data_IF_800910906889
#
_entry.id   IF_800910906889
#
_cell.length_a   1.000
_cell.length_b   1.000
_cell.length_c   1.000
_cell.angle_alpha   90.00
_cell.angle_beta   90.00
_cell.angle_gamma   90.00
#
_symmetry.space_group_name_H-M   'P 1'
#
loop_
_entity.id
_entity.type
_entity.pdbx_description
1 polymer ?
#
# COMPACT_ATOMS: atom_id res chain seq x y z
N UNK A 1 -3.90 -13.49 -2.23
CA UNK A 1 -2.40 -13.16 -1.65
C UNK A 1 -2.69 -12.33 -0.27
N UNK A 2 -1.52 -12.94 0.60
CA UNK A 2 -1.52 -12.51 2.01
C UNK A 2 -0.45 -11.28 1.81
N UNK A 3 -1.11 -10.44 2.34
CA UNK A 3 -0.54 -8.86 2.88
C UNK A 3 -0.50 -9.37 4.47
N UNK A 4 0.79 -8.27 5.02
CA UNK A 4 1.06 -8.21 6.71
C UNK A 4 0.25 -6.85 7.09
N UNK A 5 0.58 -7.03 8.37
CA UNK A 5 -0.51 -5.85 9.25
C UNK A 5 0.13 -4.58 8.81
N UNK A 6 1.55 -4.19 8.35
CA UNK A 6 1.85 -2.96 8.18
C UNK A 6 2.00 -3.21 6.49
N UNK A 7 1.86 -3.95 5.69
CA UNK A 7 1.74 -3.61 3.97
C UNK A 7 0.11 -3.12 3.80
N UNK A 8 -0.90 -3.78 4.78
CA UNK A 8 -2.27 -3.23 4.86
C UNK A 8 -2.39 -1.86 5.22
N UNK A 9 -1.60 -1.65 6.03
CA UNK A 9 -1.54 0.31 6.92
C UNK A 9 -1.21 1.00 6.23
N UNK A 10 0.43 0.57 5.13
CA UNK A 10 0.66 1.19 4.25
C UNK A 10 -0.50 1.85 3.04
N UNK A 11 -1.03 0.46 2.50
CA UNK A 11 -1.87 0.36 2.09
C UNK A 11 -2.93 1.39 1.62
N UNK A 12 -3.47 1.64 2.90
CA UNK A 12 -4.73 2.27 4.01
C UNK A 12 -4.26 3.49 4.06
N UNK A 13 -3.08 4.04 4.14
CA UNK A 13 -2.71 5.32 4.57
C UNK A 13 -2.10 6.35 3.28
N UNK A 14 -1.89 5.36 1.90
CA UNK A 14 -1.25 6.07 0.60
C UNK A 14 -2.84 6.13 -0.24
N UNK A 15 -4.32 5.10 0.21
CA UNK A 15 -5.39 5.50 -0.33
C UNK A 15 -6.13 7.35 0.32
N UNK A 16 -5.61 7.55 1.58
CA UNK A 16 -6.41 8.63 2.06
C UNK A 16 -5.97 9.89 1.35
N UNK A 17 -4.44 9.65 0.44
CA UNK A 17 -3.94 10.76 0.06
C UNK A 17 -3.58 10.86 -1.43
N UNK A 18 -3.86 11.82 -2.24
CA UNK A 18 -4.08 11.85 -3.28
C UNK A 18 -2.41 12.06 -4.16
N UNK A 19 -1.95 12.51 -3.19
CA UNK A 19 -0.68 12.90 -3.47
C UNK A 19 0.69 11.73 -3.47
N UNK A 20 1.88 11.84 -3.67
CA UNK A 20 2.75 10.99 -3.21
C UNK A 20 2.74 10.97 -1.14
N UNK A 21 3.07 10.26 -0.93
CA UNK A 21 3.42 9.91 0.52
C UNK A 21 4.98 9.77 0.54
N UNK A 22 5.64 10.52 1.51
CA UNK A 22 6.88 10.24 2.56
C UNK A 22 7.25 9.10 3.23
N UNK A 23 8.06 8.33 2.93
CA UNK A 23 8.18 7.04 3.99
C UNK A 23 8.12 7.30 5.70
N UNK A 24 8.64 8.66 5.86
CA UNK A 24 8.90 8.44 7.14
C UNK A 24 7.02 8.38 7.89
N UNK A 25 5.74 8.87 7.19
CA UNK A 25 4.78 9.16 7.53
C UNK A 25 4.22 7.55 8.32
N UNK A 26 4.74 6.57 7.75
CA UNK A 26 4.83 5.59 7.78
C UNK A 26 5.46 4.39 9.00
N UNK A 27 5.91 5.31 9.83
CA UNK A 27 6.74 4.89 11.03
C UNK A 27 5.72 5.03 12.09
N UNK A 28 4.34 6.06 12.40
CA UNK A 28 3.20 6.33 13.16
C UNK A 28 2.55 4.37 12.98
N UNK A 29 2.72 3.81 12.32
CA UNK A 29 2.37 2.51 12.68
C UNK A 29 3.28 1.48 13.77
N UNK A 30 4.16 1.88 14.07
CA UNK A 30 5.16 1.94 15.34
C UNK A 30 4.67 2.46 16.65
N UNK A 31 4.29 3.50 16.66
CA UNK A 31 3.44 4.30 17.84
C UNK A 31 2.36 3.62 18.58
N UNK A 32 1.54 2.83 17.84
CA UNK A 32 0.68 1.46 18.48
C UNK A 32 1.27 0.80 19.02
N UNK A 33 2.49 0.51 19.50
CA UNK A 33 2.97 -0.46 19.53
C UNK A 33 4.04 -0.22 20.97
N UNK A 34 3.31 -0.32 22.20
CA UNK A 34 4.12 -0.76 23.59
C UNK A 34 5.98 -0.75 23.57
N UNK A 35 6.58 -2.10 22.35
CA UNK A 35 7.47 -2.52 22.08
C UNK A 35 8.16 -1.71 21.68
N UNK A 36 9.21 -0.90 22.19
CA UNK A 36 10.17 -0.46 21.49
C UNK A 36 11.10 -1.23 20.75
N UNK A 37 10.72 -0.94 19.37
CA UNK A 37 11.61 -1.74 18.07
C UNK A 37 12.77 -0.70 18.01
N UNK A 38 13.77 -1.16 17.68
CA UNK A 38 14.89 -0.09 17.51
C UNK A 38 14.15 0.62 16.46
N UNK A 39 14.63 2.48 15.87
CA UNK A 39 14.70 2.86 15.22
C UNK A 39 15.18 2.80 13.72
N UNK A 40 16.49 2.39 13.56
CA UNK A 40 17.03 1.71 12.68
C UNK A 40 16.47 0.38 11.81
N UNK A 41 15.42 -0.63 12.93
CA UNK A 41 15.27 -1.77 12.67
C UNK A 41 13.95 -1.39 11.85
N UNK A 42 13.31 -0.64 12.27
CA UNK A 42 11.89 -0.02 11.95
C UNK A 42 11.69 0.51 10.37
N UNK A 43 12.99 1.55 10.33
CA UNK A 43 13.30 1.87 8.76
C UNK A 43 13.30 1.13 8.01
N UNK A 44 14.64 0.09 8.50
CA UNK A 44 14.40 -1.44 7.15
C UNK A 44 13.17 -2.06 6.94
N UNK A 45 12.56 -2.56 8.22
CA UNK A 45 11.23 -3.18 7.80
C UNK A 45 10.05 -1.92 6.76
N UNK A 46 9.73 -1.12 7.37
CA UNK A 46 9.25 -0.38 6.58
C UNK A 46 9.77 -0.20 4.60
N UNK A 47 10.95 0.21 4.73
CA UNK A 47 11.67 -0.13 3.41
C UNK A 47 11.63 -1.23 2.75
N UNK A 48 11.91 -2.45 2.92
CA UNK A 48 11.27 -3.88 2.75
C UNK A 48 9.85 -4.24 2.53
N UNK A 49 8.88 -3.65 3.26
CA UNK A 49 7.52 -3.37 3.17
C UNK A 49 7.14 -2.68 1.63
N UNK A 50 7.80 -1.97 1.43
CA UNK A 50 7.79 -0.90 0.23
C UNK A 50 7.85 -1.85 -1.17
N UNK A 51 9.39 -1.78 -0.73
CA UNK A 51 9.69 -2.58 -1.79
C UNK A 51 8.95 -3.32 -2.59
N UNK A 52 8.52 -4.73 -1.62
CA UNK A 52 7.62 -6.07 -2.02
C UNK A 52 6.53 -5.43 -2.32
N UNK A 53 5.66 -4.07 -2.06
CA UNK A 53 4.39 -3.69 -2.57
C UNK A 53 4.60 -3.09 -3.99
N UNK A 54 5.86 -2.86 -4.63
CA UNK A 54 6.24 -2.07 -5.65
C UNK A 54 6.27 -3.61 -6.53
N UNK A 55 7.16 -4.28 -6.39
CA UNK A 55 7.55 -5.98 -7.15
C UNK A 55 6.25 -6.24 -6.97
N UNK A 56 5.03 -6.01 -6.45
CA UNK A 56 3.83 -6.84 -6.37
C UNK A 56 2.66 -5.68 -7.33
N UNK A 57 3.58 -4.53 -7.71
CA UNK A 57 2.82 -3.52 -8.43
C UNK A 57 1.20 -2.97 -7.73
N UNK A 58 1.52 -2.59 -6.44
CA UNK A 58 0.70 -2.11 -5.84
C UNK A 58 0.92 -0.79 -5.33
N UNK A 59 2.76 -0.42 -5.05
CA UNK A 59 2.89 1.10 -5.00
C UNK A 59 3.94 1.24 -6.46
N UNK A 60 4.14 2.51 -6.46
CA UNK A 60 5.22 3.17 -7.37
C UNK A 60 6.19 3.69 -6.17
N UNK A 61 7.33 3.56 -6.62
CA UNK A 61 8.29 4.06 -5.82
C UNK A 61 9.10 5.48 -6.31
N UNK A 62 8.71 6.45 -5.77
CA UNK A 62 9.58 7.45 -5.68
C UNK A 62 11.08 7.73 -5.44
N UNK A 63 12.16 8.10 -5.42
CA UNK A 63 13.36 8.50 -4.77
C UNK A 63 14.23 8.40 -5.43
N UNK A 64 15.84 8.31 -4.84
CA UNK A 64 16.87 8.53 -5.22
C UNK A 64 17.95 7.55 -6.00
N UNK A 65 17.95 6.81 -7.24
CA UNK A 65 18.74 5.59 -7.27
C UNK A 65 20.09 6.07 -6.64
N UNK A 66 21.18 5.48 -6.26
CA UNK A 66 22.48 5.57 -6.03
C UNK A 66 23.62 4.08 -6.15
N UNK A 67 24.55 4.30 -6.96
CA UNK A 67 25.75 3.25 -7.43
C UNK A 67 24.91 1.88 -6.78
N UNK A 68 24.55 1.89 -5.47
CA UNK A 68 24.56 0.87 -4.46
C UNK A 68 22.90 0.41 -4.41
N UNK A 69 22.41 1.16 -4.09
CA UNK A 69 20.42 0.69 -4.55
C UNK A 69 20.13 1.92 -4.25
N UNK A 70 18.69 1.91 -4.22
CA UNK A 70 17.31 2.66 -5.04
C UNK A 70 16.89 2.82 -3.59
N UNK A 71 17.35 4.07 -3.33
CA UNK A 71 16.52 4.55 -1.82
C UNK A 71 14.91 5.10 -2.39
N UNK A 72 14.11 5.02 -1.65
CA UNK A 72 12.56 5.21 -1.71
C UNK A 72 12.46 6.21 -0.80
N UNK A 73 11.99 7.42 -1.15
CA UNK A 73 11.64 8.42 -0.59
C UNK A 73 10.39 8.33 -0.40
N UNK A 74 9.74 8.38 -1.12
CA UNK A 74 8.29 8.59 -1.50
C UNK A 74 7.42 7.60 -2.56
N UNK A 75 6.35 7.25 -1.68
CA UNK A 75 5.57 6.27 -2.96
C UNK A 75 4.02 7.02 -2.80
N UNK A 76 3.55 5.99 -4.26
CA UNK A 76 1.97 6.54 -4.35
C UNK A 76 1.05 5.02 -5.07
N UNK A 77 0.35 5.27 -4.97
CA UNK A 77 -0.83 3.54 -4.96
C UNK A 77 -0.83 3.48 -6.66
N UNK A 78 -0.76 2.69 -7.41
CA UNK A 78 -0.87 2.49 -8.42
C UNK A 78 -2.55 2.14 -8.88
N UNK A 79 -3.35 2.05 -10.12
CA UNK A 79 -5.08 1.95 -10.32
C UNK A 79 -5.22 0.51 -9.46
N UNK A 80 -4.34 -0.92 -9.91
CA UNK A 80 -4.47 -1.69 -9.43
C UNK A 80 -4.07 -2.15 -7.26
N UNK A 81 -3.08 -1.30 -6.82
CA UNK A 81 -2.87 -0.59 -5.67
C UNK A 81 -3.89 -0.15 -5.04
N UNK A 82 -4.80 1.23 -5.87
CA UNK A 82 -5.98 1.49 -5.23
C UNK A 82 -7.21 0.81 -5.05
N UNK A 83 -7.64 -0.31 -6.14
CA UNK A 83 -8.34 -1.36 -6.08
C UNK A 83 -8.07 -2.45 -4.55
N UNK A 84 -6.90 -2.53 -4.38
CA UNK A 84 -6.73 -3.79 -3.56
C UNK A 84 -7.01 -2.97 -1.97
N UNK A 85 -6.25 -1.48 -2.08
CA UNK A 85 -6.68 -0.72 -0.61
C UNK A 85 -7.93 -0.58 -0.28
N UNK A 86 -9.22 -0.28 -1.59
CA UNK A 86 -10.29 -0.25 -1.21
C UNK A 86 -10.77 -1.40 -0.89
N UNK A 87 -11.05 -2.40 -1.33
CA UNK A 87 -11.32 -3.94 -0.65
C UNK A 87 -10.56 -4.26 0.73
N UNK A 88 -9.43 -4.05 1.27
CA UNK A 88 -9.35 -3.83 2.59
C UNK A 88 -9.52 -2.97 3.64
N UNK A 89 -10.54 -2.04 3.16
CA UNK A 89 -11.35 -1.06 3.95
C UNK A 89 -12.85 -1.51 3.93
N UNK A 90 -13.08 -2.75 3.38
CA UNK A 90 -14.18 -3.36 3.07
C UNK A 90 -15.52 -2.75 2.05
N UNK A 91 -14.54 -1.72 0.95
CA UNK A 91 -15.56 -1.46 0.12
C UNK A 91 -15.86 -2.64 -0.99
N UNK A 92 -16.91 -2.96 -1.08
CA UNK A 92 -16.93 -3.87 -1.96
C UNK A 92 -18.01 -3.51 -3.09
N UNK A 93 -17.64 -3.43 -4.37
CA UNK A 93 -17.90 -3.00 -5.81
C UNK A 93 -19.35 -3.52 -5.77
N UNK A 94 -20.40 -3.21 -6.13
CA UNK A 94 -21.81 -3.91 -6.40
C UNK A 94 -21.28 -4.25 -8.08
N UNK A 95 -21.03 -5.59 -8.23
CA UNK A 95 -21.05 -6.41 -9.49
C UNK A 95 -22.23 -5.70 -9.99
N UNK A 96 -22.35 -4.89 -11.72
CA UNK A 96 -23.13 -4.53 -12.43
C UNK A 96 -23.92 -6.11 -12.91
N UNK A 97 -25.38 -6.24 -11.80
CA UNK A 97 -25.93 -7.16 -11.77
C UNK A 97 -26.14 -7.31 -13.84
N UNK A 98 -25.38 -8.74 -14.67
CA UNK A 98 -25.56 -8.80 -16.02
C UNK A 98 -27.03 -9.03 -16.12
N UNK A 99 -27.82 -7.95 -15.66
CA UNK A 99 -29.40 -8.55 -16.11
C UNK A 99 -29.80 -9.33 -17.48
N UNK A 100 -29.53 -10.58 -16.97
CA UNK A 100 -30.12 -11.34 -18.20
C UNK A 100 -31.39 -11.00 -19.02
N UNK A 101 -31.42 -10.11 -19.93
CA UNK A 101 -32.64 -10.29 -20.82
C UNK A 101 -32.54 -11.22 -21.24
N UNK A 102 -33.50 -12.31 -20.39
CA UNK A 102 -33.70 -13.15 -21.23
C UNK A 102 -35.43 -13.02 -21.78
N UNK A 103 -34.94 -12.31 -22.89
CA UNK A 103 -36.46 -12.10 -23.69
C UNK A 103 -36.96 -13.80 -24.24
N UNK A 104 -38.25 -13.98 -24.25
CA UNK A 104 -38.94 -15.06 -24.41
C UNK A 104 -40.34 -14.78 -24.22
N UNK A 105 -41.06 -14.30 -25.28
CA UNK A 105 -41.76 -14.42 -25.90
C UNK A 105 -43.02 -14.99 -25.43
#
# INVERSE_FOLDING_TARGET
MTLSNLQKYILKETLSEAKKIGRRRFEKFYERYKQNVKGDLRVKIISKSLERLIERGLLKGYGERTKCKWFITEVKLTARGQRQAKILLGFQEELPFLINKHKKL
#
